data_IF_031291027982
#
_entry.id   IF_031291027982
#
_cell.length_a   1.000
_cell.length_b   1.000
_cell.length_c   1.000
_cell.angle_alpha   90.00
_cell.angle_beta   90.00
_cell.angle_gamma   90.00
#
_symmetry.space_group_name_H-M   'P 1'
#
loop_
_entity.id
_entity.type
_entity.pdbx_description
1 polymer ?
#
# COMPACT_ATOMS: atom_id res chain seq x y z
N UNK A 1 -6.35 -1.72 12.54
CA UNK A 1 -5.28 -0.55 12.34
C UNK A 1 -4.10 -0.81 12.16
N UNK A 2 -3.24 -0.89 11.35
CA UNK A 2 -1.53 -1.15 11.28
C UNK A 2 -1.07 0.37 10.78
N UNK A 3 -0.01 0.87 12.24
CA UNK A 3 0.38 1.79 12.04
C UNK A 3 1.87 1.48 11.76
N UNK A 4 2.71 2.43 10.41
CA UNK A 4 4.19 2.39 10.16
C UNK A 4 5.06 3.04 10.76
N UNK A 5 6.02 2.96 11.50
CA UNK A 5 7.01 4.39 11.60
C UNK A 5 8.49 3.89 10.95
N UNK A 6 9.12 4.64 10.50
CA UNK A 6 10.48 4.91 10.15
C UNK A 6 11.36 6.14 10.60
N UNK A 7 12.05 5.94 11.76
CA UNK A 7 13.15 6.60 12.43
C UNK A 7 12.29 8.13 12.44
N UNK A 8 12.80 9.07 12.36
CA UNK A 8 12.36 10.57 12.52
C UNK A 8 10.97 10.83 10.89
N UNK A 9 11.15 10.01 10.55
CA UNK A 9 10.09 10.26 9.20
C UNK A 9 9.27 9.13 8.87
N UNK A 10 7.88 9.74 9.98
CA UNK A 10 6.99 8.48 9.88
C UNK A 10 5.94 8.71 7.99
N UNK A 11 6.28 7.57 7.75
CA UNK A 11 5.43 7.28 6.45
C UNK A 11 4.24 6.16 6.80
N UNK A 12 3.18 7.41 7.44
CA UNK A 12 2.19 6.40 7.56
C UNK A 12 1.56 6.16 6.59
N UNK A 13 1.02 5.12 7.06
CA UNK A 13 0.15 4.15 5.84
C UNK A 13 -0.74 3.69 6.81
N UNK A 14 -2.24 4.47 6.33
CA UNK A 14 -3.29 3.78 6.91
C UNK A 14 -4.66 3.06 5.80
N UNK A 15 -4.46 1.87 6.44
CA UNK A 15 -5.42 0.93 5.63
C UNK A 15 -6.51 0.77 5.53
N UNK A 16 -7.65 1.73 5.05
CA UNK A 16 -8.96 2.02 5.01
C UNK A 16 -9.78 0.73 4.55
N UNK A 17 -10.04 0.62 3.27
CA UNK A 17 -10.73 -0.34 2.81
C UNK A 17 -10.07 -1.15 1.83
N UNK A 18 -10.36 -2.23 1.38
CA UNK A 18 -10.61 -3.00 -0.28
C UNK A 18 -11.92 -3.51 -0.92
N UNK A 19 -12.23 -2.74 -1.77
CA UNK A 19 -13.71 -2.60 -2.07
C UNK A 19 -13.61 -3.16 -3.49
N UNK A 20 -14.82 -4.09 -4.24
CA UNK A 20 -14.77 -4.20 -5.17
C UNK A 20 -14.75 -2.76 -6.36
N UNK A 21 -14.51 -2.90 -7.53
CA UNK A 21 -14.95 -1.49 -8.63
C UNK A 21 -16.19 -1.34 -9.28
N UNK A 22 -16.01 -0.38 -10.28
CA UNK A 22 -17.54 -0.49 -11.33
C UNK A 22 -16.94 -1.49 -12.60
N UNK A 23 -15.32 -1.82 -12.50
CA UNK A 23 -15.15 -2.33 -13.60
C UNK A 23 -14.78 -4.07 -13.50
N UNK A 24 -15.40 -4.73 -12.18
CA UNK A 24 -15.28 -5.68 -11.99
C UNK A 24 -14.04 -6.13 -11.16
N UNK A 25 -13.10 -5.38 -10.74
CA UNK A 25 -12.01 -5.50 -9.75
C UNK A 25 -11.77 -5.02 -8.45
N UNK A 26 -10.99 -5.07 -7.85
CA UNK A 26 -10.93 -4.38 -6.79
C UNK A 26 -9.79 -2.94 -6.65
N UNK A 27 -10.45 -2.28 -5.63
CA UNK A 27 -9.49 -0.67 -5.32
C UNK A 27 -8.98 -1.13 -3.57
N UNK A 28 -7.71 -0.83 -3.43
CA UNK A 28 -7.12 -0.31 -2.11
C UNK A 28 -7.78 0.86 -1.83
N UNK A 29 -8.05 1.38 -1.02
CA UNK A 29 -7.86 2.64 -0.39
C UNK A 29 -7.33 3.21 0.87
N UNK A 30 -5.90 3.51 0.68
CA UNK A 30 -5.31 4.05 1.56
C UNK A 30 -4.86 6.05 2.04
N UNK A 31 -4.52 5.63 3.24
CA UNK A 31 -4.54 7.37 3.50
C UNK A 31 -2.81 7.48 3.57
N UNK A 32 -2.32 8.24 3.26
CA UNK A 32 -0.84 8.38 2.93
C UNK A 32 -0.17 9.46 3.71
N UNK A 33 0.54 9.24 4.40
CA UNK A 33 1.31 10.15 5.28
C UNK A 33 0.69 10.45 6.70
N UNK A 34 1.41 10.91 7.26
CA UNK A 34 1.44 11.25 9.29
C UNK A 34 -0.69 12.03 9.43
N UNK A 35 -1.69 11.09 9.87
CA UNK A 35 -2.72 11.76 10.31
C UNK A 35 -3.06 13.08 10.82
N UNK A 36 -1.94 13.37 11.33
CA UNK A 36 -1.86 14.73 12.51
C UNK A 36 -1.80 15.80 11.45
N UNK A 37 -1.92 15.81 9.91
CA UNK A 37 -1.93 16.75 9.35
C UNK A 37 -3.07 16.88 8.20
N UNK A 38 -3.81 17.27 8.59
CA UNK A 38 -5.52 17.78 7.97
C UNK A 38 -5.95 16.44 7.29
N UNK A 39 -7.43 16.78 6.76
CA UNK A 39 -8.28 15.78 6.32
C UNK A 39 -7.49 15.40 5.15
N UNK A 40 -6.93 13.86 5.24
CA UNK A 40 -6.22 13.46 3.95
C UNK A 40 -7.06 12.21 3.13
N UNK A 41 -7.52 12.75 1.88
CA UNK A 41 -8.49 11.82 1.15
C UNK A 41 -7.89 10.32 0.85
N UNK A 42 -8.77 9.74 1.27
CA UNK A 42 -7.94 8.33 0.71
C UNK A 42 -7.58 8.22 -0.84
N UNK A 43 -6.71 7.48 -1.28
CA UNK A 43 -5.61 6.95 -2.47
C UNK A 43 -6.49 5.80 -3.19
N UNK A 44 -6.92 5.96 -4.04
CA UNK A 44 -7.76 4.20 -4.85
C UNK A 44 -6.01 4.15 -5.60
N UNK A 45 -5.85 2.75 -5.08
CA UNK A 45 -4.63 2.01 -5.81
C UNK A 45 -5.90 1.37 -6.53
N UNK A 46 -5.90 0.67 -7.52
CA UNK A 46 -6.49 -0.31 -8.27
C UNK A 46 -5.70 -1.56 -8.48
N UNK A 47 -6.26 -2.73 -8.28
CA UNK A 47 -5.58 -4.31 -8.75
C UNK A 47 -5.08 -4.39 -9.81
N UNK A 48 -4.17 -4.60 -10.64
CA UNK A 48 -3.25 -4.55 -11.84
C UNK A 48 -2.91 -5.98 -12.04
N UNK A 49 -2.34 -6.88 -10.95
CA UNK A 49 -1.77 -8.16 -10.62
C UNK A 49 -2.62 -8.79 -9.40
N UNK A 50 -2.60 -10.34 -9.51
CA UNK A 50 -2.93 -11.38 -8.33
C UNK A 50 -2.59 -12.57 -8.26
N UNK A 51 -2.00 -13.23 -7.40
CA UNK A 51 -1.60 -14.54 -7.36
C UNK A 51 -1.87 -15.38 -6.36
N UNK A 52 -1.77 -16.24 -6.16
CA UNK A 52 -2.44 -16.83 -4.86
C UNK A 52 -1.99 -16.35 -3.62
N UNK A 53 -0.65 -15.91 -3.71
CA UNK A 53 0.19 -15.32 -2.42
C UNK A 53 1.09 -13.90 -2.87
N UNK A 54 -0.04 -13.15 -3.36
CA UNK A 54 0.46 -11.73 -4.05
C UNK A 54 -0.74 -10.72 -4.41
N UNK A 55 -0.93 -9.45 -4.39
CA UNK A 55 -1.28 -8.75 -4.59
C UNK A 55 -0.85 -6.92 -5.09
N UNK A 56 -0.81 -6.94 -6.40
CA UNK A 56 -0.54 -5.31 -6.72
C UNK A 56 -1.34 -4.39 -6.91
N UNK A 57 -1.42 -3.25 -6.83
CA UNK A 57 -2.19 -2.16 -6.68
C UNK A 57 -1.41 -0.97 -7.25
N UNK A 58 -1.75 -0.43 -8.37
CA UNK A 58 -1.30 0.73 -8.73
C UNK A 58 -2.37 2.16 -8.72
N UNK A 59 -1.15 2.95 -8.31
CA UNK A 59 -1.98 4.79 -9.02
C UNK A 59 -0.82 5.28 -9.64
N UNK A 60 -0.95 4.93 -10.77
CA UNK A 60 0.40 5.96 -12.03
C UNK A 60 0.34 7.26 -11.29
N UNK A 61 -0.31 8.25 -11.50
CA UNK A 61 -0.32 9.36 -11.04
C UNK A 61 -0.15 9.99 -9.10
N UNK A 62 -0.08 9.16 -8.81
CA UNK A 62 0.16 9.21 -7.33
C UNK A 62 2.16 9.49 -7.06
N UNK A 63 2.63 10.68 -6.57
CA UNK A 63 4.14 11.24 -6.16
C UNK A 63 4.60 9.47 -5.56
N UNK A 64 4.28 9.06 -4.49
CA UNK A 64 4.93 8.26 -4.34
C UNK A 64 3.75 7.57 -2.95
N UNK A 65 3.67 5.86 -3.22
CA UNK A 65 3.78 5.08 -3.97
C UNK A 65 3.43 5.08 -5.40
N UNK A 66 3.30 4.83 -6.29
CA UNK A 66 2.43 3.98 -7.72
C UNK A 66 2.32 3.36 -7.42
N UNK A 67 3.18 1.93 -6.85
CA UNK A 67 2.43 0.46 -7.08
C UNK A 67 2.89 0.36 -5.47
N UNK A 68 2.55 -0.92 -5.18
CA UNK A 68 2.05 -1.59 -3.80
C UNK A 68 1.69 -3.35 -4.21
N UNK A 69 2.66 -3.78 -3.65
CA UNK A 69 2.43 -5.51 -3.37
C UNK A 69 2.72 -5.81 -2.28
N UNK A 70 1.97 -6.80 -2.24
CA UNK A 70 1.23 -7.46 -1.25
C UNK A 70 2.13 -8.80 -1.34
N UNK A 71 2.81 -9.27 -0.53
CA UNK A 71 3.36 -10.62 -0.84
C UNK A 71 3.12 -11.55 0.53
N UNK A 72 2.49 -12.78 0.80
CA UNK A 72 2.35 -13.35 2.10
C UNK A 72 3.96 -14.45 2.11
N UNK A 73 4.32 -14.23 2.93
CA UNK A 73 5.43 -14.84 3.42
C UNK A 73 5.03 -16.16 4.15
N UNK A 74 4.14 -16.16 5.41
CA UNK A 74 3.59 -17.38 5.93
C UNK A 74 2.62 -17.11 6.29
N UNK A 75 1.63 -17.81 7.24
CA UNK A 75 0.03 -17.98 7.45
C UNK A 75 0.30 -16.02 8.58
N UNK A 76 1.05 -15.78 9.08
CA UNK A 76 1.21 -14.59 10.07
C UNK A 76 2.01 -13.65 9.94
N UNK A 77 2.21 -13.90 8.11
CA UNK A 77 3.35 -12.44 7.96
C UNK A 77 3.06 -12.14 6.49
N UNK A 78 3.10 -11.08 5.89
CA UNK A 78 3.25 -10.53 4.87
C UNK A 78 3.88 -9.39 4.65
N UNK A 79 4.68 -9.76 3.82
CA UNK A 79 5.95 -8.22 2.81
C UNK A 79 4.59 -7.14 1.87
N UNK A 80 5.14 -6.23 1.78
CA UNK A 80 4.65 -5.01 1.38
C UNK A 80 5.88 -4.06 0.75
N UNK A 81 5.96 -4.32 -0.27
CA UNK A 81 6.89 -3.48 -1.13
C UNK A 81 6.38 -2.26 -2.16
N UNK A 82 6.72 -1.11 -1.36
CA UNK A 82 6.01 -0.06 -2.37
C UNK A 82 7.22 0.80 -3.20
N UNK A 83 6.39 1.00 -4.31
CA UNK A 83 7.92 1.15 -5.67
C UNK A 83 7.50 2.92 -6.06
N UNK A 84 8.18 3.36 -6.84
CA UNK A 84 7.75 4.77 -7.67
C UNK A 84 7.55 4.08 -8.76
N UNK A 85 7.44 5.10 -9.99
CA UNK A 85 6.92 4.90 -11.00
C UNK A 85 8.34 5.06 -11.71
N UNK A 86 8.25 5.02 -12.96
CA UNK A 86 9.44 4.69 -14.42
C UNK A 86 10.28 5.78 -14.36
N UNK A 87 10.24 6.84 -13.77
CA UNK A 87 11.18 8.22 -13.14
C UNK A 87 11.36 8.01 -11.74
N UNK A 88 11.27 6.97 -10.81
CA UNK A 88 11.84 6.80 -9.44
C UNK A 88 11.79 5.52 -9.33
N UNK A 89 12.27 4.49 -10.20
CA UNK A 89 12.43 2.90 -10.20
C UNK A 89 12.95 2.44 -9.19
N UNK A 90 13.86 3.34 -8.57
CA UNK A 90 15.29 2.88 -7.67
C UNK A 90 14.65 2.96 -6.09
N UNK A 91 13.27 3.80 -5.85
CA UNK A 91 12.78 4.12 -4.51
C UNK A 91 11.77 3.04 -4.37
N UNK A 92 12.20 2.31 -3.51
CA UNK A 92 11.24 0.91 -2.81
C UNK A 92 11.81 0.83 -1.88
N UNK A 93 10.62 0.95 -0.73
CA UNK A 93 10.37 0.35 0.85
C UNK A 93 9.71 -0.78 1.13
N UNK A 94 9.95 -1.44 1.83
CA UNK A 94 10.02 -3.07 2.38
C UNK A 94 9.44 -2.79 3.37
N UNK A 95 8.04 -3.27 3.99
CA UNK A 95 8.07 -3.50 5.17
C UNK A 95 7.44 -5.06 5.26
N UNK A 96 7.46 -5.53 6.05
CA UNK A 96 7.33 -7.17 7.10
C UNK A 96 5.89 -6.46 7.84
N UNK A 97 4.48 -7.25 7.85
CA UNK A 97 3.42 -6.95 8.36
C UNK A 97 3.31 -8.17 8.96
N UNK A 98 3.05 -8.21 10.70
CA UNK A 98 2.78 -9.52 11.57
C UNK A 98 0.84 -9.28 11.15
N UNK A 99 0.55 -10.46 11.43
CA UNK A 99 -0.77 -10.66 12.03
C UNK A 99 -0.63 -10.57 12.97
N UNK A 100 -1.40 -9.21 13.77
CA UNK A 100 -1.73 -9.63 15.08
C UNK A 100 -2.89 -10.77 15.73
N UNK A 101 -2.70 -11.19 17.10
CA UNK A 101 -2.98 -12.52 17.26
C UNK A 101 -4.67 -11.88 18.23
#
# INVERSE_FOLDING_TARGET
>A
MGRLFRGETTVFMEFMSIEPNDEGGLTLWMVLGAPSRGEKKPKPFRLVETSPDSATFEMADNDFPKTITYTRLSEDRVDCHLRGGPDDETRLETYVFHRGR
#
